data_IF_670579687341
#
_entry.id   IF_670579687341
#
_cell.length_a   1.000
_cell.length_b   1.000
_cell.length_c   1.000
_cell.angle_alpha   90.00
_cell.angle_beta   90.00
_cell.angle_gamma   90.00
#
_symmetry.space_group_name_H-M   'P 1'
#
loop_
_entity.id
_entity.type
_entity.pdbx_description
1 polymer ?
#
# COMPACT_ATOMS: atom_id res chain seq x y z
N UNK A 1 14.29 -3.36 -19.07
CA UNK A 1 12.97 -3.57 -18.39
C UNK A 1 13.09 -5.01 -17.36
N UNK A 2 13.68 -5.62 -17.67
CA UNK A 2 14.13 -6.79 -16.39
C UNK A 2 14.88 -6.57 -15.55
N UNK A 3 15.80 -5.47 -15.81
CA UNK A 3 16.76 -5.15 -14.88
C UNK A 3 16.27 -4.56 -13.67
N UNK A 4 15.38 -3.32 -14.02
CA UNK A 4 15.22 -2.66 -12.73
C UNK A 4 14.11 -3.53 -11.75
N UNK A 5 13.46 -4.87 -12.52
CA UNK A 5 12.73 -5.15 -11.65
C UNK A 5 13.47 -6.25 -11.15
N UNK A 6 14.60 -7.04 -11.23
CA UNK A 6 15.30 -8.18 -10.47
C UNK A 6 15.99 -6.65 -9.20
N UNK A 7 16.28 -5.93 -9.59
CA UNK A 7 17.17 -4.18 -8.82
C UNK A 7 15.67 -3.95 -7.47
N UNK A 8 14.47 -3.96 -7.77
CA UNK A 8 13.27 -3.71 -6.87
C UNK A 8 13.02 -5.09 -6.40
N UNK A 9 13.28 -5.96 -6.86
CA UNK A 9 13.11 -7.53 -6.21
C UNK A 9 14.23 -7.60 -5.21
N UNK A 10 15.33 -7.67 -5.60
CA UNK A 10 16.40 -7.76 -4.52
C UNK A 10 16.68 -6.51 -3.39
N UNK A 11 15.88 -5.45 -3.65
CA UNK A 11 16.00 -4.46 -2.92
C UNK A 11 14.56 -4.72 -1.85
N UNK A 12 13.91 -5.92 -1.97
CA UNK A 12 12.40 -5.37 -1.45
C UNK A 12 12.13 -7.53 -0.86
N UNK A 13 13.09 -8.76 -1.76
CA UNK A 13 13.04 -9.78 -1.04
C UNK A 13 13.89 -9.74 0.26
N UNK A 14 13.65 -9.76 1.46
CA UNK A 14 14.89 -10.14 2.15
C UNK A 14 15.07 -11.35 2.42
N UNK A 15 16.62 -11.17 2.81
CA UNK A 15 17.21 -12.55 3.01
C UNK A 15 16.16 -13.81 3.80
N UNK A 16 15.42 -13.45 4.79
CA UNK A 16 14.95 -13.94 5.68
C UNK A 16 13.71 -14.78 4.77
N UNK A 17 12.84 -13.95 3.90
CA UNK A 17 11.60 -14.83 2.74
C UNK A 17 12.51 -15.86 1.74
N UNK A 18 13.69 -15.59 1.48
CA UNK A 18 14.09 -16.28 0.40
C UNK A 18 14.89 -17.65 1.52
N UNK A 19 14.57 -17.59 2.39
CA UNK A 19 15.39 -18.61 3.64
C UNK A 19 13.82 -19.53 4.09
N UNK A 20 13.05 -18.80 4.66
CA UNK A 20 11.59 -19.98 4.47
C UNK A 20 11.13 -20.06 3.38
N UNK A 21 10.93 -19.57 2.10
CA UNK A 21 10.77 -20.10 0.67
C UNK A 21 12.21 -21.32 0.08
N UNK A 22 13.18 -20.92 0.91
CA UNK A 22 13.82 -22.33 0.57
C UNK A 22 13.46 -23.69 1.37
N UNK A 23 13.27 -23.29 2.54
CA UNK A 23 12.79 -24.44 3.34
C UNK A 23 11.87 -25.01 2.91
N UNK A 24 10.56 -24.12 2.22
CA UNK A 24 9.33 -25.10 1.77
C UNK A 24 9.83 -25.62 0.15
N UNK A 25 11.23 -25.68 -0.34
CA UNK A 25 11.11 -26.17 -1.80
C UNK A 25 10.71 -25.07 -2.51
N UNK A 26 10.46 -23.82 -2.49
CA UNK A 26 9.98 -22.58 -3.72
C UNK A 26 11.45 -21.95 -3.97
N UNK A 27 11.05 -22.13 -5.06
CA UNK A 27 12.28 -21.61 -5.97
C UNK A 27 12.56 -19.81 -5.97
N UNK A 28 13.63 -19.06 -5.65
CA UNK A 28 13.46 -18.04 -6.40
C UNK A 28 12.49 -17.10 -7.39
N UNK A 29 12.56 -17.37 -8.46
CA UNK A 29 11.13 -17.36 -9.29
C UNK A 29 10.12 -17.14 -9.04
N UNK A 30 9.32 -18.28 -8.22
CA UNK A 30 8.22 -18.77 -7.17
C UNK A 30 8.36 -17.30 -6.38
N UNK A 31 8.72 -17.50 -5.91
CA UNK A 31 8.91 -16.44 -4.67
C UNK A 31 8.99 -15.07 -5.27
N UNK A 32 9.37 -14.54 -6.58
CA UNK A 32 8.95 -13.45 -7.09
C UNK A 32 7.76 -13.01 -7.56
N UNK A 33 7.30 -14.27 -8.02
CA UNK A 33 5.69 -14.26 -8.51
C UNK A 33 4.55 -14.09 -7.36
N UNK A 34 5.11 -14.38 -6.31
CA UNK A 34 4.24 -14.31 -4.81
C UNK A 34 4.03 -12.68 -4.25
N UNK A 35 5.92 -12.48 -4.36
CA UNK A 35 6.41 -10.77 -3.95
C UNK A 35 5.36 -9.73 -5.23
N UNK A 36 5.60 -10.33 -6.85
CA UNK A 36 4.55 -9.56 -7.26
C UNK A 36 3.39 -9.30 -7.27
N UNK A 37 2.69 -10.57 -6.80
CA UNK A 37 0.95 -10.63 -6.85
C UNK A 37 0.90 -9.79 -5.52
N UNK A 38 1.46 -10.22 -4.25
CA UNK A 38 1.67 -9.52 -3.21
C UNK A 38 1.42 -7.29 -3.24
N UNK A 39 2.48 -7.27 -4.17
CA UNK A 39 2.78 -5.99 -4.83
C UNK A 39 1.79 -5.65 -5.75
N UNK A 40 0.85 -5.93 -6.31
CA UNK A 40 0.09 -5.89 -7.02
C UNK A 40 -1.26 -5.66 -5.80
N UNK A 41 -1.72 -6.30 -5.02
CA UNK A 41 -2.58 -5.78 -3.98
C UNK A 41 -2.42 -5.05 -3.45
N UNK A 42 -0.79 -4.96 -2.75
CA UNK A 42 -0.79 -3.55 -1.96
C UNK A 42 -1.29 -2.22 -2.25
N UNK A 43 -0.93 -2.21 -3.42
CA UNK A 43 -0.88 -1.09 -4.67
C UNK A 43 -2.57 -1.19 -5.21
N UNK A 44 -3.20 -1.92 -4.93
CA UNK A 44 -4.93 -1.71 -5.18
C UNK A 44 -5.01 -1.08 -3.75
N UNK A 45 -4.84 -1.76 -3.00
CA UNK A 45 -5.59 -0.97 -1.46
C UNK A 45 -5.22 0.43 -0.99
N UNK A 46 -3.63 0.13 -1.26
CA UNK A 46 -3.13 2.15 -0.75
C UNK A 46 -3.98 2.45 -1.64
N UNK A 47 -4.19 2.19 -3.44
CA UNK A 47 -5.07 3.18 -4.26
C UNK A 47 -6.35 3.27 -3.57
N UNK A 48 -7.00 2.91 -3.06
CA UNK A 48 -8.25 2.51 -2.85
C UNK A 48 -8.32 4.11 -1.46
N UNK A 49 -7.51 3.23 -0.61
CA UNK A 49 -7.74 4.35 0.61
C UNK A 49 -7.21 5.73 0.38
N UNK A 50 -5.90 5.65 -0.15
CA UNK A 50 -6.28 7.44 -0.81
C UNK A 50 -6.83 7.98 -1.30
N UNK A 51 -7.29 7.14 -2.47
CA UNK A 51 -8.86 7.94 -2.82
C UNK A 51 -9.37 8.95 -1.99
N UNK A 52 -9.59 8.79 -0.66
CA UNK A 52 -10.28 9.87 0.03
C UNK A 52 -9.26 10.52 1.17
N UNK A 53 -10.04 11.40 1.77
CA UNK A 53 -8.80 12.27 2.99
C UNK A 53 -8.81 10.87 4.36
N UNK A 54 -10.30 10.71 4.80
CA UNK A 54 -9.77 9.70 5.85
C UNK A 54 -8.94 8.34 5.32
N UNK A 55 -8.99 8.11 4.75
CA UNK A 55 -8.47 6.82 4.24
C UNK A 55 -7.02 6.87 3.84
N UNK A 56 -6.56 8.80 3.21
CA UNK A 56 -4.77 8.59 3.19
C UNK A 56 -4.49 9.24 4.40
N UNK A 57 -5.21 9.40 5.49
CA UNK A 57 -4.58 9.47 6.94
C UNK A 57 -4.70 8.11 7.55
N UNK A 58 -4.93 7.07 7.32
CA UNK A 58 -5.52 5.97 7.99
C UNK A 58 -4.35 5.09 7.18
N UNK A 59 -3.86 5.65 5.91
CA UNK A 59 -2.72 4.86 4.61
C UNK A 59 -1.36 4.75 5.87
N UNK A 60 -1.30 6.42 5.88
CA UNK A 60 0.01 7.07 6.72
C UNK A 60 0.09 6.43 8.26
N UNK A 61 -1.18 6.05 9.10
CA UNK A 61 -1.05 5.01 10.29
C UNK A 61 -0.66 3.54 9.63
N UNK A 62 -1.34 2.89 8.97
CA UNK A 62 -0.82 1.61 8.74
C UNK A 62 0.30 1.66 8.71
N UNK A 63 1.30 2.86 7.77
CA UNK A 63 2.55 2.80 7.67
C UNK A 63 3.32 2.69 8.86
N UNK A 64 2.95 3.21 9.95
CA UNK A 64 3.19 3.28 11.14
C UNK A 64 3.51 1.50 12.09
N UNK A 65 2.12 1.46 12.42
CA UNK A 65 1.89 -0.16 12.38
C UNK A 65 3.44 -0.99 11.87
N UNK A 66 3.35 -0.85 10.45
CA UNK A 66 4.83 -1.43 10.03
C UNK A 66 5.85 -0.97 10.52
N UNK A 67 6.05 0.21 10.48
CA UNK A 67 7.73 0.80 10.87
C UNK A 67 7.86 0.82 12.61
N UNK A 68 6.93 0.28 13.36
CA UNK A 68 6.84 0.20 14.78
C UNK A 68 6.59 -0.89 15.00
N UNK A 69 6.01 -2.32 14.63
CA UNK A 69 5.52 -3.54 14.66
C UNK A 69 7.39 -4.43 15.13
N UNK A 70 8.08 -4.28 15.27
CA UNK A 70 9.10 -4.76 16.15
C UNK A 70 9.06 -4.91 17.11
N UNK A 71 7.83 -3.83 18.08
CA UNK A 71 7.59 -3.73 19.73
C UNK A 71 6.39 -3.58 20.31
N UNK A 72 5.49 -4.47 19.08
CA UNK A 72 3.54 -5.14 19.26
C UNK A 72 2.86 -4.13 19.81
N UNK A 73 2.78 -2.96 19.45
CA UNK A 73 1.71 -1.98 20.06
C UNK A 73 0.50 -1.47 19.30
N UNK A 74 -0.51 -2.12 19.28
CA UNK A 74 -1.97 -1.27 19.22
C UNK A 74 -2.37 -0.81 17.54
N UNK A 75 -3.40 -1.21 17.08
CA UNK A 75 -4.39 0.01 17.15
C UNK A 75 -5.00 0.58 15.38
N UNK A 76 -3.83 0.63 14.43
CA UNK A 76 -3.73 0.92 12.93
C UNK A 76 -3.89 -0.26 12.47
N UNK A 77 -5.17 -0.55 11.36
CA UNK A 77 -5.19 -1.70 10.19
C UNK A 77 -3.44 -1.48 9.81
N UNK A 78 -2.59 -2.74 10.39
CA UNK A 78 -1.48 -2.56 9.31
C UNK A 78 -1.91 -2.59 8.06
N UNK A 79 -0.54 -2.34 7.21
CA UNK A 79 -0.54 -2.30 5.62
C UNK A 79 -0.59 -3.80 5.24
N UNK A 80 0.18 -5.06 6.24
CA UNK A 80 0.05 -6.06 6.02
C UNK A 80 -1.77 -6.89 6.50
N UNK A 81 -2.72 -6.20 7.49
CA UNK A 81 -4.14 -6.18 7.56
C UNK A 81 -4.62 -5.91 6.35
N UNK A 82 -4.29 -5.06 5.86
CA UNK A 82 -5.26 -4.19 4.38
C UNK A 82 -5.17 -5.53 3.05
N UNK A 83 -4.25 -5.77 3.11
CA UNK A 83 -3.03 -7.07 2.07
C UNK A 83 -4.06 -8.75 2.57
N UNK A 84 -3.89 -8.83 3.23
CA UNK A 84 -4.15 -10.37 3.66
C UNK A 84 -5.93 -10.57 4.60
N UNK A 85 -6.24 -8.85 4.65
CA UNK A 85 -7.98 -8.94 5.14
C UNK A 85 -8.31 -10.31 5.77
N UNK A 86 -9.80 -9.95 5.96
CA UNK A 86 -10.28 -11.67 7.04
C UNK A 86 -9.49 -13.07 6.36
N UNK A 87 -9.71 -13.97 7.32
CA UNK A 87 -9.03 -15.04 6.90
C UNK A 87 -9.61 -15.72 5.87
N UNK A 88 -10.78 -15.66 5.32
CA UNK A 88 -11.46 -16.64 4.16
C UNK A 88 -10.71 -15.89 2.96
N UNK A 89 -10.40 -14.17 2.96
CA UNK A 89 -10.03 -13.43 1.93
C UNK A 89 -8.73 -13.73 1.77
N UNK A 90 -7.76 -13.74 3.20
CA UNK A 90 -6.12 -14.11 2.91
C UNK A 90 -6.23 -15.87 1.94
N UNK A 91 -7.21 -16.71 2.34
CA UNK A 91 -6.92 -18.31 1.66
C UNK A 91 -7.17 -18.45 0.27
N UNK A 92 -8.16 -17.00 -0.14
CA UNK A 92 -8.84 -17.25 -1.59
C UNK A 92 -7.46 -16.78 -2.09
N UNK A 93 -6.86 -15.65 -1.48
CA UNK A 93 -5.82 -14.63 -1.79
C UNK A 93 -4.33 -16.18 -2.19
N UNK A 94 -4.03 -16.66 -1.64
CA UNK A 94 -3.35 -17.86 -1.01
C UNK A 94 -3.42 -19.09 -2.35
N UNK A 95 -4.75 -19.44 -2.32
CA UNK A 95 -5.09 -20.32 -3.69
C UNK A 95 -4.85 -19.51 -5.25
N UNK A 96 -5.03 -18.18 -5.35
CA UNK A 96 -4.59 -17.36 -6.33
C UNK A 96 -2.95 -17.44 -6.50
N UNK A 97 -2.28 -16.63 -5.94
CA UNK A 97 -1.19 -16.63 -5.53
C UNK A 97 -0.09 -18.50 -5.82
N UNK A 98 -0.87 -19.33 -5.38
CA UNK A 98 -0.31 -21.07 -5.48
C UNK A 98 -0.65 -20.95 -6.74
N UNK A 99 -1.95 -21.06 -7.55
CA UNK A 99 -1.93 -21.19 -9.13
C UNK A 99 -1.05 -20.55 -9.91
N UNK A 100 -0.77 -18.82 -9.60
CA UNK A 100 0.25 -17.94 -9.84
C UNK A 100 2.06 -18.38 -9.78
N UNK A 101 2.35 -18.91 -8.61
CA UNK A 101 3.62 -19.21 -8.58
C UNK A 101 3.84 -20.28 -8.82
N UNK A 102 2.82 -21.47 -9.44
CA UNK A 102 3.09 -22.63 -9.60
C UNK A 102 3.27 -23.67 -8.15
N UNK A 103 3.01 -23.09 -6.86
CA UNK A 103 3.13 -23.93 -5.92
C UNK A 103 1.95 -24.49 -4.82
N UNK A 104 2.67 -25.22 -4.19
CA UNK A 104 1.21 -26.11 -3.22
C UNK A 104 0.32 -25.19 -2.71
N UNK A 105 -1.17 -25.42 -2.56
CA UNK A 105 -1.93 -24.24 -1.89
C UNK A 105 -1.20 -24.48 -0.34
N UNK A 106 -0.56 -25.20 0.04
CA UNK A 106 -0.09 -25.05 1.51
C UNK A 106 1.27 -24.56 1.49
N UNK A 107 2.47 -24.34 0.53
CA UNK A 107 3.13 -23.66 0.69
C UNK A 107 3.26 -22.37 0.41
N UNK A 108 1.82 -21.75 -0.36
CA UNK A 108 1.29 -20.23 -0.44
C UNK A 108 0.78 -19.70 0.58
N UNK A 109 0.09 -20.82 1.23
CA UNK A 109 -0.76 -20.33 2.81
C UNK A 109 0.65 -20.01 3.46
N UNK A 110 1.53 -21.15 3.57
CA UNK A 110 2.79 -20.97 4.73
C UNK A 110 3.28 -19.40 4.55
N UNK A 111 3.81 -19.23 3.09
CA UNK A 111 4.88 -18.14 2.96
C UNK A 111 3.85 -17.02 3.03
N UNK A 112 2.61 -16.91 2.62
CA UNK A 112 1.66 -15.60 2.31
C UNK A 112 1.83 -14.40 2.88
N UNK A 113 1.68 -14.82 4.80
CA UNK A 113 1.44 -14.02 5.88
C UNK A 113 3.63 -12.78 6.13
N UNK A 114 4.69 -13.92 5.24
CA UNK A 114 6.22 -13.68 5.44
C UNK A 114 5.91 -12.64 4.56
N UNK A 115 5.47 -13.22 3.45
CA UNK A 115 5.83 -12.29 1.93
C UNK A 115 4.98 -10.89 2.09
N UNK A 116 4.00 -10.58 2.33
CA UNK A 116 3.16 -9.85 2.73
C UNK A 116 4.02 -8.76 3.98
N UNK A 117 4.03 -9.31 5.35
CA UNK A 117 4.88 -8.32 6.14
C UNK A 117 6.32 -7.91 5.68
N UNK A 118 6.84 -8.55 5.05
CA UNK A 118 8.43 -8.48 4.38
C UNK A 118 8.30 -6.92 3.22
N UNK A 119 6.86 -7.30 2.42
CA UNK A 119 7.05 -5.82 1.58
C UNK A 119 6.17 -4.93 1.75
N UNK A 120 5.31 -5.23 3.10
CA UNK A 120 5.03 -4.06 3.64
C UNK A 120 5.87 -3.25 4.43
N UNK A 121 6.70 -3.80 4.88
CA UNK A 121 7.48 -3.32 6.13
C UNK A 121 8.78 -2.77 4.90
N UNK A 122 8.88 -2.72 3.84
CA UNK A 122 9.84 -2.40 2.87
C UNK A 122 9.52 -0.96 2.46
N UNK A 123 7.73 -1.08 2.28
CA UNK A 123 7.28 -0.09 1.92
C UNK A 123 7.28 0.91 2.41
N UNK A 124 6.47 0.70 3.91
CA UNK A 124 7.14 1.71 4.81
C UNK A 124 8.33 1.97 5.17
N UNK A 125 9.55 1.64 5.04
CA UNK A 125 10.45 2.17 5.30
C UNK A 125 11.42 2.96 3.95
N UNK A 126 10.71 2.96 3.10
CA UNK A 126 10.65 3.69 1.49
C UNK A 126 9.83 4.57 1.91
N UNK A 127 9.18 4.73 2.57
CA UNK A 127 8.14 6.08 2.29
C UNK A 127 8.31 7.37 3.78
N UNK A 128 9.35 6.65 4.60
CA UNK A 128 9.82 6.94 5.91
C UNK A 128 10.42 8.56 6.14
N UNK A 129 11.61 8.76 4.70
CA UNK A 129 12.56 9.93 5.03
C UNK A 129 11.78 10.81 3.90
N UNK A 130 10.65 10.59 2.98
CA UNK A 130 10.06 11.75 2.70
C UNK A 130 8.43 11.98 3.55
N UNK A 131 8.25 11.66 4.23
CA UNK A 131 7.06 11.73 5.21
C UNK A 131 7.96 12.21 6.67
N UNK A 132 8.86 12.48 6.68
CA UNK A 132 10.21 12.94 7.97
C UNK A 132 9.81 14.37 6.87
N UNK A 133 10.51 14.26 6.00
CA UNK A 133 10.23 15.60 5.68
C UNK A 133 9.37 16.67 5.03
N UNK A 134 7.77 15.67 5.47
CA UNK A 134 6.77 16.29 5.12
C UNK A 134 6.45 16.52 6.70
N UNK A 135 6.43 15.91 7.36
CA UNK A 135 6.35 15.96 9.30
C UNK A 135 7.43 17.22 9.68
N UNK A 136 8.78 17.66 9.27
CA UNK A 136 9.27 18.71 9.84
C UNK A 136 9.14 20.18 9.26
N UNK A 137 8.04 20.01 8.77
CA UNK A 137 7.44 21.10 7.91
C UNK A 137 5.90 21.34 7.80
N UNK A 138 5.35 20.53 8.85
CA UNK A 138 4.10 20.75 9.48
C UNK A 138 4.56 21.50 10.68
N UNK A 139 3.57 23.04 10.62
CA UNK A 139 3.66 23.50 11.77
C UNK A 139 3.33 23.01 13.01
N UNK A 140 4.21 22.78 14.68
CA UNK A 140 4.02 21.90 15.39
C UNK A 140 2.67 22.37 16.07
N UNK A 141 1.90 21.42 16.33
CA UNK A 141 0.27 21.75 16.88
C UNK A 141 0.66 22.35 18.34
N UNK A 142 0.20 23.49 18.42
CA UNK A 142 0.26 23.81 19.73
C UNK A 142 -0.08 23.23 20.99
N UNK A 143 0.71 22.48 21.76
CA UNK A 143 0.38 21.75 23.15
C UNK A 143 0.40 20.16 22.60
N UNK A 144 0.99 19.68 22.34
CA UNK A 144 0.76 17.87 21.95
C UNK A 144 2.70 17.49 22.57
N UNK A 145 2.94 16.54 23.97
CA UNK A 145 3.76 16.10 23.69
C UNK A 145 5.04 15.59 22.34
N UNK A 146 5.64 14.85 23.01
CA UNK A 146 6.53 13.80 21.69
C UNK A 146 5.47 12.92 20.78
N UNK A 147 4.64 13.53 19.61
CA UNK A 147 3.66 13.39 19.30
C UNK A 147 4.19 12.23 18.14
N UNK A 148 4.31 11.05 17.59
CA UNK A 148 4.72 10.09 16.64
C UNK A 148 4.73 10.86 15.10
N UNK A 149 5.13 11.36 14.40
CA UNK A 149 5.38 11.68 13.24
C UNK A 149 4.28 11.14 12.07
N UNK A 150 4.20 10.18 12.43
CA UNK A 150 2.69 9.76 11.50
C UNK A 150 1.83 9.83 12.37
N UNK A 151 1.33 10.18 13.36
CA UNK A 151 0.14 10.70 14.46
C UNK A 151 0.10 11.85 13.45
N UNK A 152 0.78 12.89 13.46
CA UNK A 152 1.07 14.29 13.66
C UNK A 152 0.64 14.41 12.17
N UNK A 153 1.19 13.91 10.97
CA UNK A 153 0.69 14.06 9.21
C UNK A 153 -0.75 13.24 9.17
N UNK A 154 -1.14 12.09 9.32
CA UNK A 154 -2.56 11.77 9.65
C UNK A 154 -3.58 12.89 10.32
N UNK A 155 -2.88 13.56 11.29
CA UNK A 155 -3.99 14.62 11.92
C UNK A 155 -3.91 15.95 11.14
N UNK A 156 -2.91 16.21 10.83
CA UNK A 156 -2.97 17.27 9.61
C UNK A 156 -3.83 17.12 8.36
N UNK A 157 -3.70 15.76 7.68
CA UNK A 157 -4.79 15.48 6.97
C UNK A 157 -6.26 15.92 7.31
N UNK A 158 -6.38 15.23 8.62
CA UNK A 158 -7.73 15.32 8.70
C UNK A 158 -8.24 16.29 9.08
N UNK A 159 -7.65 17.12 10.68
CA UNK A 159 -8.17 18.41 10.51
C UNK A 159 -8.15 20.09 9.68
N UNK A 160 -6.85 19.48 8.47
CA UNK A 160 -6.94 20.55 7.39
C UNK A 160 -5.92 21.69 8.05
N UNK A 161 -5.37 21.27 9.12
CA UNK A 161 -3.99 21.97 9.25
C UNK A 161 -2.92 21.71 8.47
N UNK A 162 -3.17 23.05 7.61
CA UNK A 162 -1.56 23.02 6.93
C UNK A 162 -1.86 24.50 6.53
N UNK A 163 -0.37 24.99 7.05
CA UNK A 163 0.18 26.56 7.25
C UNK A 163 1.03 26.44 6.26
N UNK A 164 1.69 27.90 5.09
CA UNK A 164 2.61 28.33 4.61
C UNK A 164 3.06 26.96 3.61
N UNK A 165 4.42 26.89 3.00
CA UNK A 165 4.18 26.18 2.01
C UNK A 165 3.15 25.01 2.15
N UNK A 166 2.89 24.05 3.09
CA UNK A 166 2.16 22.80 2.64
C UNK A 166 0.69 23.52 3.42
N UNK A 167 0.19 24.24 2.26
CA UNK A 167 -1.40 24.40 2.23
C UNK A 167 -2.09 22.88 1.62
N UNK A 168 -3.05 22.42 2.57
CA UNK A 168 -3.84 21.95 2.59
C UNK A 168 -3.96 20.52 1.21
N UNK A 169 -4.01 21.02 -0.06
CA UNK A 169 -3.70 20.30 -1.11
C UNK A 169 -2.42 20.02 -1.36
N UNK A 170 -1.12 20.67 -1.22
CA UNK A 170 0.11 20.48 -1.09
C UNK A 170 0.42 19.43 -0.50
N UNK A 171 0.02 19.45 1.50
CA UNK A 171 -0.01 18.43 1.79
C UNK A 171 -0.12 17.00 1.54
N UNK A 172 -1.46 16.63 0.93
CA UNK A 172 -2.24 15.83 0.57
C UNK A 172 -1.39 15.52 -0.77
N UNK A 173 -1.24 15.71 -1.44
CA UNK A 173 -0.20 15.45 -2.41
C UNK A 173 1.29 14.72 -2.44
N UNK A 174 1.31 15.11 -1.63
CA UNK A 174 2.86 14.94 -1.32
C UNK A 174 3.26 13.96 -0.59
N UNK A 175 2.04 13.63 0.47
CA UNK A 175 2.07 12.33 1.13
C UNK A 175 1.50 11.09 0.48
N UNK A 176 0.74 11.57 -0.52
CA UNK A 176 0.68 10.59 -1.76
C UNK A 176 1.36 10.52 -2.43
N UNK A 177 2.44 11.13 -2.91
CA UNK A 177 3.03 10.83 -3.97
C UNK A 177 4.53 10.04 -3.25
N UNK A 178 4.67 10.43 -2.21
CA UNK A 178 5.25 9.50 -1.33
C UNK A 178 4.96 8.27 -1.16
N UNK A 179 3.99 7.80 -0.48
CA UNK A 179 2.73 6.36 -0.52
C UNK A 179 3.38 5.72 -2.25
N UNK A 180 2.85 6.46 -3.32
CA UNK A 180 2.61 5.98 -4.53
C UNK A 180 4.60 5.45 -4.95
N UNK A 181 5.44 6.64 -4.52
CA UNK A 181 6.52 5.84 -4.70
C UNK A 181 7.42 4.77 -3.89
N UNK A 182 7.10 5.43 -3.03
CA UNK A 182 7.68 3.64 -1.95
C UNK A 182 7.08 2.19 -2.44
N UNK A 183 5.50 2.16 -3.02
CA UNK A 183 4.73 1.63 -3.39
C UNK A 183 5.12 1.07 -4.46
N UNK A 184 5.94 1.40 -5.61
CA UNK A 184 6.33 1.50 -6.78
C UNK A 184 5.40 1.57 -8.05
N UNK A 185 4.45 1.93 -7.53
CA UNK A 185 3.24 2.19 -8.59
C UNK A 185 4.44 2.17 -9.88
N UNK A 186 3.14 2.08 -10.97
CA UNK A 186 3.85 1.90 -12.15
C UNK A 186 4.17 3.38 -12.94
N UNK A 187 5.12 3.63 -14.01
CA UNK A 187 5.19 4.70 -14.45
C UNK A 187 4.33 5.33 -15.56
N UNK A 188 2.93 5.33 -15.10
CA UNK A 188 2.29 6.85 -15.79
C UNK A 188 1.43 7.36 -14.80
N UNK A 189 2.67 7.93 -13.99
CA UNK A 189 2.59 8.95 -13.09
C UNK A 189 1.53 8.70 -12.41
N UNK A 190 1.71 9.66 -11.44
CA UNK A 190 0.99 9.82 -9.85
C UNK A 190 -0.28 10.73 -10.57
N UNK A 191 -0.50 11.33 -11.55
CA UNK A 191 -1.82 11.85 -12.57
C UNK A 191 -2.67 10.90 -13.17
N UNK A 192 -1.99 9.77 -13.52
CA UNK A 192 -2.74 8.77 -14.29
C UNK A 192 -3.96 7.80 -13.25
N UNK A 193 -3.04 7.88 -11.74
CA UNK A 193 -3.25 7.58 -10.50
C UNK A 193 -4.86 8.42 -9.81
N UNK A 194 -4.18 9.90 -10.07
CA UNK A 194 -5.77 10.63 -9.98
C UNK A 194 -6.74 10.40 -10.78
N UNK A 195 -6.31 9.95 -12.28
CA UNK A 195 -7.50 9.77 -12.97
C UNK A 195 -8.16 8.71 -12.99
N UNK A 196 -7.32 7.37 -12.38
CA UNK A 196 -7.94 5.94 -12.52
C UNK A 196 -9.04 6.48 -11.14
N UNK A 197 -8.80 6.60 -10.27
CA UNK A 197 -9.40 6.85 -8.51
C UNK A 197 -11.23 7.91 -9.05
N UNK A 198 -10.52 8.65 -10.17
CA UNK A 198 -11.87 9.90 -10.25
C UNK A 198 -13.04 8.69 -11.34
N UNK A 199 -12.37 7.93 -12.48
CA UNK A 199 -12.83 7.45 -13.32
C UNK A 199 -13.62 5.93 -13.05
N UNK A 200 -12.87 5.59 -12.22
CA UNK A 200 -13.67 4.20 -11.45
C UNK A 200 -14.99 4.54 -11.55
N UNK A 201 -15.61 5.54 -9.81
CA UNK A 201 -16.85 5.49 -9.78
C UNK A 201 -17.54 5.90 -11.18
N UNK A 202 -17.08 6.63 -12.15
CA UNK A 202 -17.49 7.26 -13.00
C UNK A 202 -17.68 6.58 -13.86
N UNK A 203 -17.10 5.41 -14.50
CA UNK A 203 -17.06 4.13 -15.38
C UNK A 203 -18.08 3.20 -15.30
N UNK A 204 -18.38 3.09 -13.69
CA UNK A 204 -19.19 1.87 -12.80
C UNK A 204 -20.48 2.20 -12.69
N UNK A 205 -20.47 3.86 -12.77
CA UNK A 205 -21.86 4.53 -13.01
C UNK A 205 -22.08 4.70 -14.51
N UNK A 206 -21.14 4.45 -14.86
CA UNK A 206 -21.60 5.10 -16.37
C UNK A 206 -21.77 3.48 -17.50
N UNK A 207 -21.93 2.65 -17.00
CA UNK A 207 -21.30 1.25 -17.29
C UNK A 207 -22.97 0.73 -16.88
N UNK A 208 -23.46 0.90 -15.38
CA UNK A 208 -24.82 1.09 -14.65
C UNK A 208 -25.85 2.33 -15.80
N UNK A 209 -25.53 3.33 -16.11
CA UNK A 209 -26.72 4.28 -15.94
C UNK A 209 -26.68 4.17 -17.70
N UNK A 210 -25.88 4.16 -18.55
CA UNK A 210 -25.61 4.01 -19.93
C UNK A 210 -27.02 3.18 -20.72
N UNK A 211 -27.20 2.01 -19.86
CA UNK A 211 -28.32 1.06 -20.69
C UNK A 211 -29.67 1.76 -20.04
N UNK A 212 -29.91 2.57 -19.28
CA UNK A 212 -30.88 3.18 -18.80
C UNK A 212 -30.96 5.01 -19.73
N UNK A 213 -30.29 5.13 -20.00
CA UNK A 213 -30.13 6.90 -20.48
C UNK A 213 -30.06 6.08 -21.71
N UNK A 214 -29.64 5.62 -21.89
CA UNK A 214 -29.65 5.07 -23.67
C UNK A 214 -30.75 3.58 -23.93
N UNK A 215 -32.22 4.15 -24.25
CA UNK A 215 -32.76 2.58 -23.68
C UNK A 215 -32.25 1.51 -24.47
N UNK A 216 -32.69 0.40 -24.11
CA UNK A 216 -32.69 -0.53 -24.50
C UNK A 216 -33.54 -0.58 -26.25
N UNK A 217 -32.91 -0.57 -27.26
CA UNK A 217 -33.84 -0.60 -28.29
C UNK A 217 -32.37 -1.52 -29.48
N UNK A 218 -33.82 -2.56 -29.67
CA UNK A 218 -33.35 -3.54 -30.66
C UNK A 218 -31.44 -4.27 -30.51
#
# INVERSE_FOLDING_TARGET
MLKRVDEAFGAVALPSVLEVAAFHGVSREQTRIMFDEVAARLRRELQRLTLSRGGLADAVLALKGQATDRDGEHGASSLSALVLGPPHAARVFAAHIARRARVSPEQAEALLPVVVEEHAAAVAKRAEPELYQIHVRIPAAAGGGPACMYAEISEAIRTRAGAGPFRRKVLVRRVRAAIADAAQFPDRGPMAWLAQGALTPFVAAWRTTRPLLVGRGA
#
